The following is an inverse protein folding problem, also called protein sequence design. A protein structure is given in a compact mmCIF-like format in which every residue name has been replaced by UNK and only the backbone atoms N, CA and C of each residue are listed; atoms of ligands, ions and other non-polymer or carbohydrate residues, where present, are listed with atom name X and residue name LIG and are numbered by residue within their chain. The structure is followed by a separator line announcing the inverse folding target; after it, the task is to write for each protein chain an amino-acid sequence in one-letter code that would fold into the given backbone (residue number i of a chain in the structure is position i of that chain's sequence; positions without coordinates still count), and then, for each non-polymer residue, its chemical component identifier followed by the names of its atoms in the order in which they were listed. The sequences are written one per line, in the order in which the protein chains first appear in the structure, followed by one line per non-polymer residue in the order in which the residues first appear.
data_IF_340898889939
#
_entry.id   IF_340898889939
#
_cell.length_a   1.000
_cell.length_b   1.000
_cell.length_c   1.000
_cell.angle_alpha   90.00
_cell.angle_beta   90.00
_cell.angle_gamma   90.00
#
_symmetry.space_group_name_H-M   'P 1'
#
loop_
_entity.id
_entity.type
_entity.pdbx_description
1 polymer ?
#
# COMPACT_ATOMS: atom_id res chain seq x y z
N UNK A 1 33.30 -5.24 5.99
CA UNK A 1 31.87 -5.36 5.96
C UNK A 1 31.22 -4.39 5.45
N UNK A 2 30.98 -3.78 4.57
CA UNK A 2 30.01 -2.88 4.32
C UNK A 2 28.46 -3.12 4.93
N UNK A 3 28.46 -1.98 5.79
CA UNK A 3 26.93 -1.24 6.41
C UNK A 3 26.02 -1.40 5.04
N UNK A 4 25.37 -2.26 5.04
CA UNK A 4 24.65 -1.54 3.66
C UNK A 4 23.36 -0.63 4.68
N UNK A 5 23.44 0.95 4.78
CA UNK A 5 22.59 1.43 5.11
C UNK A 5 21.35 1.14 4.60
N UNK A 6 19.69 0.85 5.08
CA UNK A 6 18.83 0.72 4.87
C UNK A 6 18.12 2.11 4.43
N UNK A 7 18.12 2.33 3.14
CA UNK A 7 17.20 3.20 2.71
C UNK A 7 15.57 3.71 3.62
N UNK A 8 15.81 5.05 3.97
CA UNK A 8 14.26 5.05 4.70
C UNK A 8 13.11 5.23 3.59
N UNK A 9 12.10 4.67 4.08
CA UNK A 9 11.02 4.10 3.24
C UNK A 9 9.94 4.93 4.09
N UNK A 10 8.57 5.23 2.94
CA UNK A 10 7.78 5.81 3.75
C UNK A 10 6.91 4.15 3.80
N UNK A 11 7.03 3.58 5.24
CA UNK A 11 6.35 2.41 5.51
C UNK A 11 5.85 2.72 6.81
N UNK A 12 4.65 1.90 7.25
CA UNK A 12 4.16 1.96 8.51
C UNK A 12 4.70 1.51 9.54
N UNK A 13 5.36 2.21 10.71
CA UNK A 13 6.11 1.25 11.94
C UNK A 13 5.37 1.09 13.07
N UNK A 14 3.95 0.88 12.99
CA UNK A 14 2.99 1.01 13.80
C UNK A 14 2.85 -0.90 13.11
N UNK A 15 3.22 -1.88 14.87
CA UNK A 15 3.17 -2.72 14.51
C UNK A 15 1.66 -3.93 14.59
N UNK A 16 0.79 -3.21 15.27
CA UNK A 16 -1.06 -3.44 15.23
C UNK A 16 -1.14 -3.07 13.45
N UNK A 17 -0.82 -2.63 12.48
CA UNK A 17 -0.98 -2.63 11.44
C UNK A 17 -0.15 -3.64 10.17
N UNK A 18 1.00 -4.47 10.56
CA UNK A 18 1.82 -5.13 10.25
C UNK A 18 0.81 -6.58 10.07
N UNK A 19 0.70 -6.90 8.81
CA UNK A 19 -0.23 -8.02 8.61
C UNK A 19 0.82 -9.52 9.18
N UNK A 20 -0.04 -10.35 9.50
CA UNK A 20 0.61 -11.31 10.83
C UNK A 20 1.42 -12.32 9.50
N UNK A 21 2.33 -12.79 9.99
CA UNK A 21 3.66 -13.40 8.93
C UNK A 21 3.37 -12.71 7.16
N UNK A 22 2.79 -11.59 7.02
CA UNK A 22 3.07 -11.35 5.67
C UNK A 22 1.88 -12.07 5.19
N UNK A 23 0.74 -12.23 5.66
CA UNK A 23 -0.46 -13.11 4.99
C UNK A 23 -1.72 -11.84 5.01
N UNK A 24 -2.23 -12.09 4.19
CA UNK A 24 -3.38 -10.84 3.72
C UNK A 24 -4.63 -12.04 2.87
N UNK A 25 -5.28 -11.94 3.54
CA UNK A 25 -6.24 -12.31 3.58
C UNK A 25 -7.24 -11.86 2.84
N UNK A 26 -8.11 -12.14 1.52
CA UNK A 26 -8.69 -11.50 0.22
C UNK A 26 -10.17 -11.92 -0.07
N UNK A 27 -11.05 -10.93 -0.20
CA UNK A 27 -12.22 -11.76 -1.29
C UNK A 27 -12.47 -10.67 -2.32
N UNK A 28 -12.86 -11.17 -3.02
CA UNK A 28 -13.53 -10.03 -4.37
C UNK A 28 -15.09 -10.00 -4.54
N UNK A 29 -15.31 -8.67 -4.41
CA UNK A 29 -16.73 -8.38 -4.83
C UNK A 29 -17.37 -9.18 -5.84
N UNK A 30 -18.61 -9.80 -5.81
CA UNK A 30 -19.27 -10.55 -6.93
C UNK A 30 -19.39 -9.24 -8.31
N UNK A 31 -19.01 -8.03 -7.75
CA UNK A 31 -19.84 -7.04 -9.05
C UNK A 31 -18.58 -7.31 -9.90
N UNK A 32 -17.49 -7.38 -10.08
CA UNK A 32 -16.48 -7.81 -10.82
C UNK A 32 -16.39 -8.38 -11.83
N UNK A 33 -15.95 -8.18 -13.32
CA UNK A 33 -16.23 -9.09 -14.29
C UNK A 33 -14.57 -10.19 -14.04
N UNK A 34 -15.21 -10.85 -14.57
CA UNK A 34 -13.92 -12.16 -14.65
C UNK A 34 -12.05 -11.73 -15.14
N UNK A 35 -12.76 -10.58 -15.97
CA UNK A 35 -11.47 -9.70 -15.99
C UNK A 35 -10.68 -8.48 -15.11
N UNK A 36 -11.23 -8.20 -14.40
CA UNK A 36 -11.39 -7.43 -12.92
C UNK A 36 -10.30 -8.61 -12.13
N UNK A 37 -11.44 -9.59 -11.71
CA UNK A 37 -10.67 -11.05 -11.35
C UNK A 37 -9.45 -11.30 -11.28
N UNK A 38 -8.98 -11.85 -12.82
CA UNK A 38 -7.57 -12.09 -13.56
C UNK A 38 -6.65 -10.97 -12.97
N UNK A 39 -6.78 -9.70 -13.18
CA UNK A 39 -6.22 -8.40 -12.87
C UNK A 39 -5.68 -8.17 -11.77
N UNK A 40 -6.65 -8.79 -10.23
CA UNK A 40 -6.66 -8.50 -9.04
C UNK A 40 -5.90 -9.99 -8.69
N UNK A 41 -6.14 -10.96 -9.16
CA UNK A 41 -4.94 -12.46 -9.01
C UNK A 41 -3.72 -11.83 -9.84
N UNK A 42 -3.26 -11.29 -10.68
CA UNK A 42 -2.07 -10.98 -11.48
C UNK A 42 -1.43 -10.21 -10.26
N UNK A 43 -1.71 -8.62 -9.78
CA UNK A 43 -1.38 -7.77 -9.53
C UNK A 43 -0.64 -8.25 -7.59
N UNK A 44 -1.71 -9.15 -6.83
CA UNK A 44 -1.30 -10.08 -5.89
C UNK A 44 -0.04 -10.67 -6.41
N UNK A 45 0.23 -11.34 -7.36
CA UNK A 45 1.07 -12.21 -7.63
C UNK A 45 2.40 -11.54 -8.02
N UNK A 46 2.14 -10.08 -8.01
CA UNK A 46 3.24 -9.28 -8.58
C UNK A 46 4.24 -9.10 -7.21
N UNK A 47 3.31 -8.78 -5.91
CA UNK A 47 3.50 -8.79 -4.84
C UNK A 47 4.11 -10.39 -4.19
N UNK A 48 3.20 -11.09 -4.17
CA UNK A 48 4.37 -12.64 -3.66
C UNK A 48 5.44 -13.24 -4.69
N UNK A 49 5.58 -12.80 -6.09
CA UNK A 49 6.79 -13.01 -7.09
C UNK A 49 8.29 -12.59 -6.43
N UNK A 50 7.99 -11.35 -5.74
CA UNK A 50 8.89 -10.16 -5.87
C UNK A 50 8.83 -9.52 -3.95
N UNK A 51 8.77 -10.28 -3.02
CA UNK A 51 8.40 -9.87 -1.53
C UNK A 51 7.79 -11.52 -1.03
N UNK A 52 7.70 -11.72 0.26
CA UNK A 52 7.38 -12.77 0.97
C UNK A 52 6.10 -12.27 1.55
N UNK A 53 5.21 -11.28 0.48
CA UNK A 53 3.91 -11.18 1.13
C UNK A 53 2.78 -12.58 0.34
N UNK A 54 2.35 -12.96 1.15
CA UNK A 54 1.22 -13.83 0.36
C UNK A 54 -0.06 -13.85 0.87
N UNK A 55 -1.22 -13.52 -0.54
CA UNK A 55 -2.07 -13.08 -0.62
C UNK A 55 -3.07 -14.76 -0.80
N UNK A 56 -4.47 -15.19 0.61
CA UNK A 56 -4.84 -16.43 0.47
C UNK A 56 -6.18 -15.70 0.42
N UNK A 57 -6.99 -16.33 -0.19
CA UNK A 57 -8.75 -16.57 0.05
C UNK A 57 -9.52 -16.65 0.96
N UNK A 58 -9.93 -15.61 1.68
CA UNK A 58 -10.83 -15.40 3.28
C UNK A 58 -11.56 -16.85 3.08
N UNK A 59 -11.23 -17.42 4.24
CA UNK A 59 -11.65 -18.81 5.16
C UNK A 59 -11.96 -17.31 6.55
N UNK A 60 -13.83 -17.90 6.49
CA UNK A 60 -14.47 -17.18 7.55
C UNK A 60 -14.16 -17.34 8.85
N UNK A 61 -13.26 -18.70 9.45
CA UNK A 61 -13.49 -19.06 10.53
C UNK A 61 -11.59 -18.76 11.03
N UNK A 62 -11.12 -19.01 10.09
CA UNK A 62 -9.49 -18.59 10.45
C UNK A 62 -9.19 -16.80 10.38
N UNK A 63 -10.01 -16.66 9.19
CA UNK A 63 -9.27 -14.84 8.72
C UNK A 63 -10.22 -14.12 9.27
N UNK A 64 -9.97 -13.60 10.65
CA UNK A 64 -11.06 -12.31 11.37
C UNK A 64 -10.71 -10.70 10.38
N UNK A 65 -9.52 -10.64 10.32
CA UNK A 65 -8.88 -9.35 9.22
C UNK A 65 -8.36 -10.01 8.16
N UNK A 66 -8.99 -8.93 6.85
CA UNK A 66 -9.26 -9.21 5.53
C UNK A 66 -8.77 -7.85 4.37
N UNK A 67 -8.91 -8.11 3.57
CA UNK A 67 -9.26 -7.39 2.70
C UNK A 67 -10.33 -7.20 1.43
N UNK A 68 -11.49 -6.37 1.07
CA UNK A 68 -12.20 -6.76 0.48
C UNK A 68 -11.83 -5.79 -1.11
N UNK A 69 -12.05 -6.77 -1.87
CA UNK A 69 -12.29 -5.96 -3.21
C UNK A 69 -13.54 -5.76 -3.60
N UNK A 70 -13.37 -3.90 -3.69
CA UNK A 70 -14.70 -3.57 -3.71
C UNK A 70 -15.34 -2.40 -4.99
N UNK A 71 -16.34 -1.77 -5.17
CA UNK A 71 -16.27 -0.50 -5.83
C UNK A 71 -16.84 1.09 -4.73
N UNK A 72 -16.22 1.66 -4.40
CA UNK A 72 -16.42 2.89 -3.65
C UNK A 72 -16.47 4.32 -4.06
N UNK A 73 -17.02 5.31 -3.86
CA UNK A 73 -16.89 6.59 -4.17
C UNK A 73 -16.13 6.99 -3.98
N UNK A 74 -14.97 6.75 -3.25
CA UNK A 74 -13.71 7.08 -3.10
C UNK A 74 -12.41 7.18 -4.64
N UNK A 75 -13.14 6.55 -5.28
CA UNK A 75 -11.85 6.05 -6.67
C UNK A 75 -11.54 4.86 -6.31
N UNK A 76 -10.22 5.32 -6.73
CA UNK A 76 -9.38 4.22 -6.36
C UNK A 76 -8.63 4.77 -4.48
N UNK A 77 -8.57 3.65 -4.23
CA UNK A 77 -8.21 3.84 -2.44
C UNK A 77 -8.22 2.50 -1.59
N UNK A 78 -7.33 2.91 -0.49
CA UNK A 78 -7.22 1.73 0.58
C UNK A 78 -6.61 2.36 1.83
N UNK A 79 -6.52 1.47 2.67
CA UNK A 79 -5.93 1.56 3.82
C UNK A 79 -4.71 1.18 4.20
N UNK A 80 -3.90 2.52 4.76
CA UNK A 80 -2.25 1.98 4.68
C UNK A 80 -2.32 0.91 5.92
N UNK A 81 -2.20 -0.12 6.02
CA UNK A 81 -1.63 -1.23 6.22
C UNK A 81 -2.74 -2.33 6.92
N UNK A 82 -2.85 -3.14 7.64
CA UNK A 82 -3.82 -3.71 8.24
C UNK A 82 -4.29 -2.90 9.62
N UNK A 83 -5.88 -2.75 9.28
CA UNK A 83 -6.88 -2.19 10.13
C UNK A 83 -7.20 -2.72 11.26
N UNK A 84 -7.17 -3.87 11.39
CA UNK A 84 -7.17 -4.66 12.68
C UNK A 84 -8.90 -4.49 13.06
N UNK A 85 -9.41 -4.68 12.69
CA UNK A 85 -11.18 -4.32 12.99
C UNK A 85 -12.04 -5.22 11.50
N UNK A 86 -11.80 -6.15 11.35
CA UNK A 86 -12.49 -6.84 10.00
C UNK A 86 -12.19 -6.83 9.24
N UNK A 87 -12.92 -6.47 8.38
CA UNK A 87 -12.90 -6.37 6.26
C UNK A 87 -12.65 -4.67 6.22
N UNK A 88 -11.51 -4.40 5.31
CA UNK A 88 -11.48 -3.46 5.12
C UNK A 88 -11.39 -3.55 3.64
N UNK A 89 -12.03 -2.06 3.13
CA UNK A 89 -12.35 -2.00 1.60
C UNK A 89 -10.76 -2.01 1.00
N UNK A 90 -10.29 -2.16 -0.35
CA UNK A 90 -9.64 -2.12 -1.42
C UNK A 90 -10.59 -1.55 -2.31
N UNK A 91 -11.09 -0.13 -2.98
CA UNK A 91 -11.43 0.42 -3.81
C UNK A 91 -11.22 0.40 -5.28
N UNK A 92 -11.32 -0.17 -6.11
CA UNK A 92 -11.12 -0.42 -7.75
C UNK A 92 -12.36 0.20 -7.90
N UNK A 93 -12.28 1.63 -8.66
CA UNK A 93 -13.38 2.22 -9.18
C UNK A 93 -13.35 2.79 -11.10
N UNK A 94 -14.67 3.19 -11.36
CA UNK A 94 -14.14 3.63 -13.02
C UNK A 94 -12.54 3.66 -13.23
N UNK A 95 -11.66 3.96 -13.98
CA UNK A 95 -10.73 3.69 -14.48
C UNK A 95 -9.53 3.61 -13.42
N UNK A 96 -9.55 3.07 -12.65
CA UNK A 96 -8.74 2.43 -11.29
C UNK A 96 -8.47 0.83 -11.68
N UNK A 97 -8.91 0.46 -12.96
CA UNK A 97 -8.50 -0.94 -13.51
C UNK A 97 -7.58 -1.20 -13.92
N UNK A 98 -6.27 -0.71 -13.63
CA UNK A 98 -5.25 -0.75 -14.43
C UNK A 98 -4.30 -1.39 -13.56
N UNK A 99 -3.28 -2.62 -13.86
CA UNK A 99 -2.62 -3.01 -13.11
C UNK A 99 -1.59 -2.35 -12.32
N UNK A 100 -0.87 -1.38 -12.57
CA UNK A 100 -0.10 -0.48 -12.01
C UNK A 100 -1.06 -0.08 -10.61
N UNK A 101 -2.23 0.27 -10.88
CA UNK A 101 -3.09 0.53 -9.99
C UNK A 101 -3.24 -0.18 -8.79
N UNK A 102 -3.90 -0.94 -9.19
CA UNK A 102 -4.10 -2.36 -7.92
C UNK A 102 -2.70 -2.50 -7.59
N UNK A 103 -1.76 -2.57 -8.19
CA UNK A 103 -0.23 -2.59 -7.09
C UNK A 103 -0.30 -1.25 -6.64
N UNK A 104 -0.50 -0.13 -6.53
CA UNK A 104 -0.36 1.15 -5.75
C UNK A 104 -0.89 0.42 -4.44
N UNK A 105 -2.23 0.52 -4.94
CA UNK A 105 -3.61 -0.08 -3.41
C UNK A 105 -3.19 -0.98 -2.81
N UNK A 106 -2.61 -1.86 -3.08
CA UNK A 106 -1.58 -3.27 -2.62
C UNK A 106 -0.78 -3.28 -1.75
N UNK A 107 0.17 -1.76 -2.00
CA UNK A 107 1.38 -1.15 -1.50
C UNK A 107 0.68 -0.48 -0.37
N UNK A 108 -0.76 -0.13 -0.44
CA UNK A 108 -1.17 0.52 0.75
C UNK A 108 -1.54 -0.72 1.90
N UNK A 109 -2.08 -1.09 1.11
CA UNK A 109 -2.86 -2.78 1.98
C UNK A 109 -1.36 -3.38 2.88
N UNK A 110 -0.32 -3.15 1.91
CA UNK A 110 1.04 -4.05 3.04
C UNK A 110 1.59 -3.23 4.05
N UNK A 111 1.31 -2.00 3.72
CA UNK A 111 1.60 -1.12 4.86
C UNK A 111 2.46 0.57 3.94
N UNK A 112 2.78 0.64 2.96
CA UNK A 112 3.28 1.87 2.47
C UNK A 112 2.42 2.99 2.02
N UNK A 113 2.89 4.21 3.05
CA UNK A 113 2.60 5.64 2.47
C UNK A 113 2.98 5.87 0.91
N UNK A 114 2.42 7.10 1.10
CA UNK A 114 2.98 8.17 -0.26
C UNK A 114 4.12 8.29 -0.66
N UNK A 115 5.38 8.19 -1.30
CA UNK A 115 6.58 8.30 -0.94
C UNK A 115 6.78 9.34 -1.05
N UNK A 116 6.30 10.59 -1.44
CA UNK A 116 6.22 12.14 -1.50
C UNK A 116 5.85 12.28 0.14
N UNK A 117 5.40 11.91 1.39
CA UNK A 117 4.98 11.60 2.60
C UNK A 117 6.15 11.51 3.52
N UNK A 118 7.19 10.72 2.89
CA UNK A 118 8.78 10.34 3.60
C UNK A 118 9.38 11.94 4.73
N UNK A 119 9.06 11.36 5.59
CA UNK A 119 10.24 11.98 7.14
C UNK A 119 11.23 13.35 6.12
N UNK A 120 12.09 12.22 5.39
CA UNK A 120 13.06 13.09 4.24
C UNK A 120 12.79 13.87 3.18
N UNK A 121 11.34 13.77 2.78
CA UNK A 121 11.49 14.38 1.28
C UNK A 121 11.90 15.51 1.05
N UNK A 122 11.81 16.35 1.53
CA UNK A 122 12.23 17.67 1.13
C UNK A 122 13.60 18.05 1.03
N UNK A 123 14.46 16.73 0.33
CA UNK A 123 16.15 17.04 0.71
C UNK A 123 15.52 16.06 -0.88
N UNK A 124 14.59 15.37 -1.61
CA UNK A 124 14.73 14.95 -3.00
C UNK A 124 13.50 15.66 -3.29
N UNK A 125 12.34 16.20 -3.19
CA UNK A 125 11.29 16.78 -4.05
C UNK A 125 11.02 18.12 -3.25
N UNK A 126 10.57 19.31 -3.98
CA UNK A 126 10.10 20.55 -3.56
C UNK A 126 8.87 20.15 -3.74
N UNK A 127 7.60 21.01 -2.63
CA UNK A 127 6.35 21.14 -2.87
C UNK A 127 5.86 22.27 -3.17
N UNK A 128 5.34 22.63 -4.59
CA UNK A 128 4.94 24.30 -4.66
C UNK A 128 4.08 24.27 -4.51
N UNK A 129 3.52 25.03 -3.06
CA UNK A 129 1.96 24.89 -2.58
C UNK A 129 1.05 25.73 -3.12
N UNK A 130 1.56 26.52 -4.12
CA UNK A 130 0.64 27.40 -5.36
C UNK A 130 -0.26 26.63 -5.96
N UNK A 131 0.70 26.21 -6.71
CA UNK A 131 0.04 24.29 -7.65
C UNK A 131 -0.71 23.76 -6.64
N UNK A 132 -1.23 23.46 -5.22
CA UNK A 132 -2.01 22.68 -5.16
C UNK A 132 -3.26 23.13 -4.88
N UNK A 133 -4.34 22.04 -5.60
CA UNK A 133 -5.55 22.63 -5.46
C UNK A 133 -6.36 23.45 -4.18
N UNK A 134 -6.98 24.28 -4.15
CA UNK A 134 -7.55 24.44 -2.98
C UNK A 134 -8.28 22.87 -1.97
N UNK A 135 -8.05 23.31 -0.97
CA UNK A 135 -8.60 22.00 0.11
C UNK A 135 -7.73 20.78 0.17
N UNK A 136 -6.55 20.52 -1.39
CA UNK A 136 -5.71 19.13 -1.00
C UNK A 136 -4.70 19.22 -0.39
N UNK A 137 -4.49 20.21 0.14
CA UNK A 137 -3.14 20.43 1.18
C UNK A 137 -2.77 19.35 1.83
N UNK A 138 -3.53 18.72 2.46
CA UNK A 138 -3.74 17.57 3.50
C UNK A 138 -2.64 16.40 3.11
N UNK A 139 -2.80 16.08 1.87
CA UNK A 139 -2.42 15.22 0.74
C UNK A 139 -0.72 15.44 0.36
N UNK A 140 0.09 16.54 0.54
CA UNK A 140 1.16 16.92 0.67
C UNK A 140 2.08 17.39 1.85
N UNK A 141 0.82 16.74 3.06
CA UNK A 141 2.09 16.79 4.46
C UNK A 141 2.82 15.78 4.81
N UNK A 142 3.91 16.06 5.25
CA UNK A 142 5.17 14.70 5.47
C UNK A 142 4.39 13.97 6.85
N UNK A 143 4.72 13.16 6.89
CA UNK A 143 4.86 12.27 7.88
C UNK A 143 5.19 13.02 9.28
N UNK A 144 4.94 13.41 10.64
CA UNK A 144 5.12 13.99 11.71
C UNK A 144 6.70 12.92 12.14
N UNK A 145 7.52 14.05 12.46
CA UNK A 145 8.63 12.99 12.88
C UNK A 145 8.67 12.23 14.76
N UNK A 146 7.61 11.93 14.91
CA UNK A 146 7.44 11.17 16.39
C UNK A 146 7.15 9.76 16.09
N UNK A 147 7.23 9.58 15.17
CA UNK A 147 7.88 8.31 14.03
C UNK A 147 9.13 7.85 14.33
N UNK A 148 10.07 7.61 15.23
CA UNK A 148 10.97 6.86 15.74
C UNK A 148 11.56 6.42 14.46
N UNK A 149 13.03 7.02 14.04
CA UNK A 149 13.93 6.32 12.87
C UNK A 149 14.60 5.03 13.46
N UNK A 150 13.44 4.02 13.58
CA UNK A 150 13.69 2.86 13.52
C UNK A 150 13.59 2.54 12.03
N UNK A 151 14.55 1.39 11.68
CA UNK A 151 14.68 0.99 10.51
C UNK A 151 13.80 0.31 10.48
N UNK A 152 13.10 -0.21 9.66
CA UNK A 152 11.51 -1.10 9.96
C UNK A 152 12.65 -2.30 9.30
N UNK A 153 12.46 -3.28 10.23
CA UNK A 153 12.25 -5.08 9.66
C UNK A 153 10.85 -5.11 8.85
N UNK A 154 10.98 -4.56 7.83
CA UNK A 154 9.32 -4.70 7.69
C UNK A 154 9.67 -5.93 6.55
N UNK A 155 9.03 -6.80 6.72
CA UNK A 155 9.55 -8.24 6.17
C UNK A 155 10.92 -8.60 6.40
N UNK A 156 11.36 -9.91 6.33
CA UNK A 156 12.81 -10.65 6.20
C UNK A 156 13.08 -10.28 4.44
N UNK A 157 12.47 -9.65 3.73
CA UNK A 157 12.49 -9.32 1.81
C UNK A 157 13.09 -8.28 1.79
N UNK A 158 14.90 -8.31 1.06
CA UNK A 158 14.79 -7.63 1.14
C UNK A 158 14.67 -7.87 -0.71
N UNK A 159 13.94 -6.28 -1.36
CA UNK A 159 14.05 -5.75 -2.66
C UNK A 159 12.59 -4.94 -3.08
N UNK A 160 12.39 -3.97 -2.51
CA UNK A 160 11.56 -3.12 -2.60
C UNK A 160 12.17 -1.29 -3.15
N UNK A 161 12.75 -1.15 -4.36
CA UNK A 161 13.40 -0.26 -4.50
C UNK A 161 12.89 0.88 -5.90
N UNK A 162 13.33 -0.45 -7.06
CA UNK A 162 12.82 -0.30 -8.27
C UNK A 162 11.79 0.10 -8.82
N UNK A 163 11.31 -0.94 -8.53
CA UNK A 163 9.50 -0.74 -8.95
C UNK A 163 8.62 0.20 -8.74
N UNK A 164 9.21 0.84 -7.66
CA UNK A 164 8.56 1.68 -6.71
C UNK A 164 8.17 3.15 -7.36
N UNK A 165 9.32 3.80 -8.01
CA UNK A 165 9.45 5.49 -8.26
C UNK A 165 8.69 5.57 -9.26
N UNK A 166 8.17 4.71 -10.14
CA UNK A 166 6.86 5.03 -11.29
C UNK A 166 5.57 5.15 -10.67
N UNK A 167 5.02 4.75 -9.94
CA UNK A 167 3.78 4.82 -9.36
C UNK A 167 3.34 5.08 -8.68
N UNK A 168 4.74 5.73 -7.63
CA UNK A 168 4.00 6.55 -6.13
C UNK A 168 4.55 7.59 -5.86
N UNK A 169 4.19 8.90 -7.29
CA UNK A 169 4.42 10.20 -7.18
C UNK A 169 3.24 10.95 -7.35
N UNK A 170 2.34 10.36 -8.09
CA UNK A 170 0.98 10.83 -8.92
C UNK A 170 -0.02 10.29 -9.01
N UNK A 171 -0.52 9.37 -7.88
CA UNK A 171 -1.89 9.18 -7.47
C UNK A 171 -2.54 9.78 -6.94
#
# INVERSE_FOLDING_TARGET
AKKRHRSIRAATNRKERIWENGVIPYEIDGNFSGAHKSLFKQAMRHWENFTCVKFVERDADLHKDYIVFTERPCGCCSFVGKRGSGAQAISIGKNCDKFGIVVHELGHVVGFWHEHTRPDRDRHVQIIRDNIMLGKLFIALQLKPYLPKQIVPFLKCEFIYEDFNHFWFVS
#
